data_IF_872276953276
#
_entry.id   IF_872276953276
#
_cell.length_a   1.000
_cell.length_b   1.000
_cell.length_c   1.000
_cell.angle_alpha   90.00
_cell.angle_beta   90.00
_cell.angle_gamma   90.00
#
_symmetry.space_group_name_H-M   'P 1'
#
loop_
_entity.id
_entity.type
_entity.pdbx_description
1 polymer ?
#
# COMPACT_ATOMS: atom_id res chain seq x y z
N UNK A 1 -10.76 -2.27 -9.84
CA UNK A 1 -10.15 -1.64 -8.56
C UNK A 1 -10.20 -1.98 -7.77
N UNK A 2 -9.59 -2.65 -7.03
CA UNK A 2 -9.33 -2.92 -5.77
C UNK A 2 -9.04 -1.78 -4.83
N UNK A 3 -10.06 -1.15 -4.15
CA UNK A 3 -9.94 -0.22 -2.86
C UNK A 3 -10.53 -0.78 -1.83
N UNK A 4 -10.29 -2.40 -1.33
CA UNK A 4 -11.03 -2.36 -0.23
C UNK A 4 -9.85 -2.37 0.77
N UNK A 5 -9.39 -2.17 2.26
CA UNK A 5 -8.68 -2.56 3.09
C UNK A 5 -9.15 -1.90 4.40
N UNK A 6 -8.38 -2.68 5.62
CA UNK A 6 -8.58 -2.49 7.11
C UNK A 6 -7.38 -2.70 7.64
N UNK A 7 -7.07 -1.36 8.50
CA UNK A 7 -5.84 -0.56 8.78
C UNK A 7 -6.25 -0.38 10.56
N UNK A 8 -5.29 -1.21 11.43
CA UNK A 8 -5.55 -1.10 12.51
C UNK A 8 -3.87 -0.24 13.13
N UNK A 9 -4.01 0.11 13.55
CA UNK A 9 -2.73 1.46 13.81
C UNK A 9 -2.38 1.44 15.37
N UNK A 10 -1.71 0.35 16.09
CA UNK A 10 -1.53 -0.19 17.11
C UNK A 10 0.07 -0.82 17.41
N UNK A 11 0.48 -0.87 18.48
CA UNK A 11 1.56 -1.82 19.19
C UNK A 11 0.90 -3.11 18.49
N UNK A 12 2.14 -4.03 18.30
CA UNK A 12 1.72 -5.67 17.61
C UNK A 12 0.88 -6.42 19.31
N UNK A 13 1.42 -6.06 20.47
CA UNK A 13 1.18 -6.62 22.24
C UNK A 13 -0.57 -5.78 22.37
N UNK A 14 -1.09 -4.58 21.28
CA UNK A 14 -2.14 -4.17 21.61
C UNK A 14 -3.46 -4.67 20.86
N UNK A 15 -3.01 -5.71 19.70
CA UNK A 15 -3.64 -5.70 18.38
C UNK A 15 -4.64 -7.03 19.30
N UNK A 16 -6.11 -7.51 18.66
CA UNK A 16 -6.24 -8.57 19.14
C UNK A 16 -5.77 -9.70 17.94
N UNK A 17 -6.45 -10.96 18.51
CA UNK A 17 -6.24 -12.12 16.90
C UNK A 17 -7.22 -11.36 15.98
N UNK A 18 -8.49 -11.00 16.53
CA UNK A 18 -9.38 -10.78 15.28
C UNK A 18 -9.00 -9.47 14.62
N UNK A 19 -8.25 -8.65 15.01
CA UNK A 19 -7.39 -7.28 14.31
C UNK A 19 -6.42 -7.73 13.26
N UNK A 20 -5.62 -8.92 13.53
CA UNK A 20 -4.72 -9.27 12.68
C UNK A 20 -5.40 -10.09 11.94
N UNK A 21 -6.16 -11.50 11.62
CA UNK A 21 -6.66 -11.97 11.28
C UNK A 21 -7.52 -11.14 9.95
N UNK A 22 -8.28 -10.02 10.59
CA UNK A 22 -9.48 -8.81 9.53
C UNK A 22 -7.98 -8.64 8.30
N UNK A 23 -7.05 -8.13 8.99
CA UNK A 23 -5.54 -7.19 8.37
C UNK A 23 -5.22 -7.96 7.45
N UNK A 24 -5.19 -9.11 7.81
CA UNK A 24 -4.71 -10.34 6.52
C UNK A 24 -5.91 -10.93 5.32
N UNK A 25 -7.11 -11.27 6.29
CA UNK A 25 -8.03 -11.71 5.59
C UNK A 25 -8.43 -10.49 4.57
N UNK A 26 -8.71 -9.00 4.51
CA UNK A 26 -9.04 -8.38 4.06
C UNK A 26 -8.06 -7.13 3.03
N UNK A 27 -7.33 -7.62 3.02
CA UNK A 27 -5.90 -6.97 2.55
C UNK A 27 -5.20 -8.00 1.65
N UNK A 28 -4.98 -8.80 2.07
CA UNK A 28 -3.85 -9.78 1.17
C UNK A 28 -5.15 -10.84 0.92
N UNK A 29 -5.46 -12.04 1.47
CA UNK A 29 -5.94 -12.50 0.81
C UNK A 29 -7.27 -12.00 0.01
N UNK A 30 -7.92 -11.46 0.50
CA UNK A 30 -8.85 -10.61 -0.50
C UNK A 30 -8.39 -10.27 -2.05
N UNK A 31 -7.32 -9.34 -1.74
CA UNK A 31 -6.86 -8.94 -3.10
C UNK A 31 -6.12 -10.14 -4.05
N UNK A 32 -6.18 -11.87 -3.58
CA UNK A 32 -5.64 -12.84 -4.26
C UNK A 32 -6.59 -13.10 -4.65
N UNK A 33 -7.73 -12.88 -3.95
CA UNK A 33 -8.98 -13.93 -4.18
C UNK A 33 -9.71 -12.77 -5.34
N UNK A 34 -9.64 -11.60 -4.86
CA UNK A 34 -9.94 -10.54 -6.49
C UNK A 34 -9.79 -11.09 -7.58
N UNK A 35 -8.14 -10.98 -7.67
CA UNK A 35 -7.02 -11.70 -8.73
C UNK A 35 -7.59 -12.50 -9.15
N UNK A 36 -7.97 -13.67 -8.79
CA UNK A 36 -8.05 -14.56 -9.23
C UNK A 36 -9.57 -15.00 -9.89
N UNK A 37 -10.23 -14.38 -9.17
CA UNK A 37 -11.72 -14.20 -9.96
C UNK A 37 -11.87 -13.57 -11.31
N UNK A 38 -11.39 -12.49 -11.07
CA UNK A 38 -11.28 -11.30 -12.31
C UNK A 38 -10.04 -11.48 -13.36
N UNK A 39 -9.53 -12.33 -12.88
CA UNK A 39 -8.32 -12.82 -13.98
C UNK A 39 -8.65 -13.42 -15.55
N UNK A 40 -9.75 -14.43 -15.38
CA UNK A 40 -10.33 -15.17 -16.41
C UNK A 40 -11.18 -14.54 -17.38
N UNK A 41 -11.75 -13.49 -16.70
CA UNK A 41 -12.80 -12.70 -17.57
C UNK A 41 -12.08 -11.39 -18.26
N UNK A 42 -10.76 -10.88 -17.34
CA UNK A 42 -10.00 -10.25 -18.26
C UNK A 42 -8.89 -10.84 -19.51
N UNK A 43 -8.36 -11.65 -18.74
CA UNK A 43 -7.67 -12.33 -20.26
C UNK A 43 -7.96 -12.23 -21.42
N UNK A 44 -9.08 -12.06 -21.80
CA UNK A 44 -9.50 -12.15 -23.06
C UNK A 44 -9.72 -10.53 -23.78
N UNK A 45 -9.34 -9.57 -22.91
CA UNK A 45 -9.70 -7.97 -23.49
C UNK A 45 -8.24 -7.49 -24.28
N UNK A 46 -8.35 -6.68 -24.67
CA UNK A 46 -7.31 -5.89 -25.61
C UNK A 46 -6.20 -5.25 -24.71
N UNK A 47 -6.15 -5.24 -23.35
CA UNK A 47 -5.38 -4.66 -22.57
C UNK A 47 -6.52 -4.66 -21.23
N UNK A 48 -5.97 -5.12 -19.87
CA UNK A 48 -6.69 -4.43 -18.73
C UNK A 48 -5.71 -4.42 -17.75
N UNK A 49 -6.36 -3.83 -16.74
CA UNK A 49 -5.67 -3.45 -15.46
C UNK A 49 -6.33 -3.69 -14.47
N UNK A 50 -5.65 -4.93 -13.37
CA UNK A 50 -6.11 -5.25 -11.90
C UNK A 50 -5.50 -3.77 -11.13
N UNK A 51 -5.83 -3.19 -10.31
CA UNK A 51 -5.21 -2.22 -9.06
C UNK A 51 -5.69 -2.88 -7.83
N UNK A 52 -4.75 -3.07 -7.14
CA UNK A 52 -4.47 -3.30 -5.48
C UNK A 52 -4.33 -2.10 -5.01
N UNK A 53 -4.89 -1.62 -3.92
CA UNK A 53 -4.36 -0.04 -3.04
C UNK A 53 -3.81 -0.99 -1.94
N UNK A 54 -2.34 -0.36 -1.75
CA UNK A 54 -1.21 -0.86 -1.10
C UNK A 54 -1.24 0.14 0.06
N UNK A 55 -1.75 0.92 0.26
CA UNK A 55 -1.52 1.80 1.41
C UNK A 55 -0.81 3.18 0.95
N UNK A 56 -0.39 3.60 2.45
CA UNK A 56 0.73 4.58 2.46
C UNK A 56 2.20 4.84 1.83
N UNK A 57 2.90 3.57 2.36
CA UNK A 57 3.97 2.81 0.80
C UNK A 57 3.56 1.80 0.49
N UNK A 58 4.69 2.08 -0.27
CA UNK A 58 5.05 0.69 -1.39
C UNK A 58 5.21 -0.68 -0.78
N UNK A 59 4.66 -0.43 0.40
CA UNK A 59 4.64 -2.05 1.17
C UNK A 59 6.14 -2.43 1.73
N UNK A 60 7.14 -1.81 1.08
CA UNK A 60 8.29 -2.29 1.84
C UNK A 60 9.03 -1.12 2.87
N UNK A 61 8.14 -0.65 2.93
CA UNK A 61 8.49 0.95 4.18
C UNK A 61 7.62 0.03 5.63
N UNK A 62 8.67 -0.66 6.51
CA UNK A 62 8.31 -0.54 7.72
C UNK A 62 8.29 0.44 8.71
N UNK A 63 7.09 0.81 9.26
CA UNK A 63 6.69 2.10 10.20
C UNK A 63 6.29 1.04 11.43
N UNK A 64 6.77 1.50 12.42
CA UNK A 64 6.39 0.91 13.82
C UNK A 64 4.75 1.77 14.06
N UNK A 65 4.01 0.46 14.73
CA UNK A 65 2.70 0.32 15.28
C UNK A 65 1.79 0.41 13.63
N UNK A 66 2.57 -0.11 12.46
CA UNK A 66 1.90 -0.35 11.33
C UNK A 66 2.46 -2.21 10.72
N UNK A 67 2.88 -2.79 12.29
CA UNK A 67 3.30 -4.00 11.54
C UNK A 67 2.42 -5.34 11.02
N UNK A 68 1.43 -5.31 10.85
CA UNK A 68 0.35 -5.91 10.53
C UNK A 68 -0.45 -5.78 8.75
N UNK A 69 -0.48 -4.30 8.82
CA UNK A 69 -1.02 -3.93 8.09
C UNK A 69 0.52 -3.83 7.04
N UNK A 70 1.41 -3.33 7.14
CA UNK A 70 3.23 -3.72 6.61
C UNK A 70 3.35 -5.23 5.97
N UNK A 71 2.95 -5.77 6.96
CA UNK A 71 2.99 -7.14 6.37
C UNK A 71 2.10 -7.42 5.31
N UNK A 72 0.61 -7.44 5.64
CA UNK A 72 -0.06 -7.46 4.02
C UNK A 72 0.06 -6.94 3.13
N UNK A 73 0.41 -5.44 2.91
CA UNK A 73 0.70 -4.68 2.06
C UNK A 73 2.34 -5.52 1.30
N UNK A 74 2.87 -5.31 2.38
CA UNK A 74 4.22 -6.18 1.01
C UNK A 74 3.62 -7.27 1.01
N UNK A 75 3.26 -8.60 0.84
CA UNK A 75 2.42 -9.05 0.81
C UNK A 75 1.88 -9.19 -0.76
N UNK A 76 0.93 -8.07 -0.62
CA UNK A 76 0.14 -7.58 -1.79
C UNK A 76 1.72 -7.28 -3.02
N UNK A 77 2.41 -6.74 -2.55
CA UNK A 77 3.34 -6.00 -3.28
C UNK A 77 4.03 -7.57 -4.24
N UNK A 78 4.47 -8.61 -3.90
CA UNK A 78 4.91 -9.40 -3.83
C UNK A 78 4.26 -10.50 -4.62
N UNK A 79 3.23 -10.51 -4.17
CA UNK A 79 2.21 -11.15 -5.10
C UNK A 79 1.69 -10.40 -6.84
N UNK A 80 1.74 -8.91 -6.67
CA UNK A 80 1.81 -8.66 -8.22
C UNK A 80 2.71 -8.63 -8.74
N UNK A 81 3.76 -8.80 -8.11
CA UNK A 81 5.45 -9.42 -9.06
C UNK A 81 5.34 -10.20 -9.49
N UNK A 82 4.86 -11.11 -8.88
CA UNK A 82 5.00 -12.39 -9.52
C UNK A 82 4.13 -12.71 -10.45
N UNK A 83 2.69 -12.39 -10.17
CA UNK A 83 1.84 -12.62 -11.02
C UNK A 83 1.72 -11.76 -12.51
N UNK A 84 2.66 -10.71 -12.52
CA UNK A 84 3.03 -9.79 -13.38
C UNK A 84 4.20 -10.49 -14.28
N UNK A 85 5.05 -11.30 -13.76
CA UNK A 85 5.79 -12.33 -14.44
C UNK A 85 4.87 -13.53 -14.94
N UNK A 86 4.32 -13.90 -14.86
CA UNK A 86 3.54 -15.13 -14.89
C UNK A 86 2.60 -15.09 -16.37
N UNK A 87 1.66 -13.87 -16.50
CA UNK A 87 1.29 -13.05 -17.58
C UNK A 87 1.78 -12.72 -18.92
N UNK A 88 3.18 -12.31 -17.95
CA UNK A 88 4.02 -11.89 -19.04
C UNK A 88 4.78 -13.34 -19.88
N UNK A 89 4.64 -14.50 -18.96
CA UNK A 89 5.15 -15.66 -19.38
C UNK A 89 4.33 -16.24 -20.41
N UNK A 90 3.17 -16.22 -20.03
CA UNK A 90 1.95 -16.73 -20.74
C UNK A 90 1.43 -15.48 -22.06
N UNK A 91 2.04 -14.53 -22.30
CA UNK A 91 1.88 -13.67 -22.98
C UNK A 91 0.59 -12.94 -22.92
N UNK A 92 -0.14 -12.68 -21.81
CA UNK A 92 -1.57 -12.63 -21.53
C UNK A 92 -1.47 -10.85 -21.39
N UNK A 93 -2.50 -10.16 -21.68
CA UNK A 93 -2.53 -8.72 -21.82
C UNK A 93 -2.94 -7.79 -20.72
N UNK A 94 -2.67 -8.58 -19.91
CA UNK A 94 -3.25 -8.13 -18.12
C UNK A 94 -2.16 -7.74 -17.49
N UNK A 95 -2.58 -6.77 -17.22
CA UNK A 95 -1.12 -6.18 -15.81
C UNK A 95 -1.99 -5.92 -14.26
N UNK A 96 -1.22 -6.46 -13.35
CA UNK A 96 -2.14 -6.30 -11.96
C UNK A 96 -0.45 -4.80 -11.76
N UNK A 97 -1.73 -3.87 -10.92
CA UNK A 97 -0.64 -2.90 -10.26
C UNK A 97 -1.23 -2.47 -8.93
N UNK A 98 0.06 -2.09 -8.41
CA UNK A 98 0.15 -1.58 -7.02
C UNK A 98 0.08 -0.30 -6.57
N UNK A 99 -0.92 0.50 -6.20
CA UNK A 99 -1.17 1.50 -6.13
C UNK A 99 -1.03 2.24 -4.35
N UNK A 100 -0.01 2.85 -4.13
CA UNK A 100 0.65 3.94 -2.92
C UNK A 100 0.01 5.17 -3.05
N UNK A 101 -1.57 5.39 -2.73
CA UNK A 101 -1.81 7.01 -2.42
C UNK A 101 -1.00 7.76 -1.06
N UNK A 102 -0.91 8.64 -1.37
CA UNK A 102 -0.80 9.84 -0.12
C UNK A 102 -1.99 9.46 0.82
N UNK A 103 -1.63 9.87 2.24
CA UNK A 103 -2.73 10.44 3.39
C UNK A 103 -3.86 11.17 2.47
N UNK A 104 -5.01 10.61 2.16
CA UNK A 104 -6.45 11.25 1.60
C UNK A 104 -6.90 12.23 2.33
N UNK A 105 -7.68 12.82 1.74
CA UNK A 105 -9.13 13.95 2.41
C UNK A 105 -10.39 12.89 1.86
N UNK A 106 -10.41 11.90 3.25
CA UNK A 106 -11.41 11.37 3.39
C UNK A 106 -12.12 10.90 4.50
N UNK A 107 -13.42 10.51 4.41
CA UNK A 107 -13.92 10.72 5.93
C UNK A 107 -13.55 9.76 6.82
N UNK A 108 -13.01 8.51 6.72
CA UNK A 108 -11.66 7.63 7.06
C UNK A 108 -10.63 7.87 7.39
N UNK A 109 -10.20 8.62 7.13
CA UNK A 109 -8.79 9.23 7.22
C UNK A 109 -8.47 10.60 7.94
N UNK A 110 -10.37 11.21 8.04
CA UNK A 110 -9.67 12.57 8.70
C UNK A 110 -9.13 12.29 10.55
N UNK A 111 -9.26 11.22 11.20
CA UNK A 111 -8.83 11.10 12.48
C UNK A 111 -7.65 10.96 12.58
N UNK A 112 -7.05 10.62 11.53
CA UNK A 112 -5.26 10.61 11.20
C UNK A 112 -4.42 11.86 10.58
N UNK A 113 -5.32 12.76 10.39
CA UNK A 113 -4.78 14.19 9.85
C UNK A 113 -3.95 15.01 10.43
N UNK A 114 -4.29 15.08 12.13
CA UNK A 114 -3.12 15.97 12.79
C UNK A 114 -1.78 14.96 13.18
N UNK A 115 -1.62 13.28 13.10
CA UNK A 115 -0.67 12.98 12.93
C UNK A 115 0.02 13.06 11.51
N UNK A 116 -0.43 13.22 10.78
CA UNK A 116 0.35 13.20 9.38
C UNK A 116 0.72 14.43 8.92
N UNK A 117 0.26 15.55 9.54
CA UNK A 117 0.44 17.46 9.52
C UNK A 117 1.73 17.09 10.62
N UNK A 118 1.80 16.48 11.59
CA UNK A 118 2.87 16.89 12.36
C UNK A 118 3.97 16.01 11.94
N UNK A 119 3.97 14.73 11.37
CA UNK A 119 5.00 14.04 10.34
C UNK A 119 5.44 14.72 8.93
N UNK A 120 4.73 16.12 8.82
CA UNK A 120 5.27 16.63 7.42
C UNK A 120 4.44 16.08 6.02
N UNK A 121 3.53 15.13 6.37
CA UNK A 121 2.70 14.47 5.54
C UNK A 121 1.91 15.49 4.65
N UNK A 122 2.19 15.44 3.49
CA UNK A 122 1.06 16.07 2.50
C UNK A 122 -0.32 15.16 2.53
N UNK A 123 -1.54 15.75 3.10
CA UNK A 123 -2.56 15.56 2.38
C UNK A 123 -3.13 15.54 0.78
N UNK A 124 -3.45 14.93 0.40
CA UNK A 124 -4.42 14.94 -0.79
C UNK A 124 -5.48 14.75 -0.65
N UNK A 125 -5.85 15.76 -2.18
CA UNK A 125 -7.86 15.70 -2.11
C UNK A 125 -8.03 14.27 -2.74
N UNK A 126 -9.01 13.80 -2.66
CA UNK A 126 -9.44 12.84 -3.66
C UNK A 126 -9.26 12.51 -4.66
N UNK A 127 -9.61 13.89 -5.81
CA UNK A 127 -9.57 14.24 -6.98
C UNK A 127 -7.64 14.12 -7.63
N UNK A 128 -7.06 14.61 -6.61
CA UNK A 128 -5.51 14.35 -7.01
C UNK A 128 -5.16 12.59 -6.77
N UNK A 129 -5.72 12.16 -6.04
CA UNK A 129 -5.51 10.86 -6.24
C UNK A 129 -6.05 9.83 -6.77
N UNK A 130 -7.43 10.03 -7.76
CA UNK A 130 -7.94 9.71 -8.43
C UNK A 130 -7.21 9.87 -10.19
N UNK A 131 -6.50 11.12 -10.40
CA UNK A 131 -6.43 11.62 -11.35
C UNK A 131 -4.31 10.86 -11.40
N UNK A 132 -3.98 10.39 -10.44
CA UNK A 132 -2.71 9.77 -10.12
C UNK A 132 -3.23 8.43 -10.33
N UNK A 133 -4.14 7.86 -10.30
CA UNK A 133 -4.89 6.56 -10.31
C UNK A 133 -4.71 6.28 -12.01
N UNK A 134 -5.45 6.85 -12.51
CA UNK A 134 -6.01 6.82 -13.87
C UNK A 134 -5.04 7.07 -14.67
N UNK A 135 -4.16 8.02 -14.67
CA UNK A 135 -2.72 8.12 -15.02
C UNK A 135 -1.95 6.81 -15.48
N UNK A 136 -1.95 6.77 -14.01
CA UNK A 136 -0.88 5.36 -14.10
C UNK A 136 -1.59 4.18 -14.44
N UNK A 137 -2.56 4.23 -14.55
CA UNK A 137 -3.14 2.70 -15.44
C UNK A 137 -3.10 3.10 -17.05
N UNK A 138 -3.16 4.20 -17.63
CA UNK A 138 -3.28 4.39 -18.39
C UNK A 138 -1.71 4.44 -19.46
N UNK A 139 -0.55 4.33 -18.58
CA UNK A 139 0.67 4.27 -18.50
C UNK A 139 1.05 2.65 -18.25
N UNK A 140 -0.19 1.87 -18.00
CA UNK A 140 0.05 0.35 -17.20
C UNK A 140 1.60 0.62 -16.57
N UNK A 141 1.62 1.55 -15.67
CA UNK A 141 2.34 1.20 -14.70
C UNK A 141 2.25 0.38 -13.40
N UNK A 142 3.32 -0.44 -13.16
CA UNK A 142 3.54 -1.80 -12.12
C UNK A 142 3.03 -1.48 -10.87
N UNK A 143 3.60 -0.16 -10.14
CA UNK A 143 3.86 0.44 -9.17
C UNK A 143 3.51 2.00 -9.34
N UNK A 144 2.29 2.42 -8.73
CA UNK A 144 1.49 3.85 -9.12
C UNK A 144 1.84 4.23 -7.70
N UNK A 145 2.87 5.53 -7.01
CA UNK A 145 3.00 5.89 -6.24
C UNK A 145 3.01 7.35 -6.26
N UNK A 146 2.47 7.85 -5.45
CA UNK A 146 1.93 9.09 -4.83
C UNK A 146 3.11 9.31 -3.42
N UNK A 147 3.87 10.41 -3.72
CA UNK A 147 4.83 11.26 -2.56
C UNK A 147 6.14 10.58 -2.83
N UNK A 148 6.77 11.23 -3.22
CA UNK A 148 8.58 11.18 -3.66
C UNK A 148 9.46 10.36 -2.61
N UNK A 149 8.98 11.05 -1.55
CA UNK A 149 9.75 10.84 -0.47
C UNK A 149 9.44 9.46 0.27
N UNK A 150 8.48 8.71 0.18
CA UNK A 150 8.14 7.42 0.34
C UNK A 150 8.87 6.20 -0.49
N UNK A 151 8.96 6.47 -1.70
CA UNK A 151 9.92 5.67 -2.82
C UNK A 151 11.77 5.82 -2.29
N UNK A 152 11.99 7.32 -1.77
CA UNK A 152 13.33 7.21 -1.43
C UNK A 152 13.76 6.46 -0.17
N UNK A 153 12.56 6.13 0.80
CA UNK A 153 13.10 5.22 1.70
C UNK A 153 12.51 4.08 1.85
N UNK A 154 11.83 3.85 1.06
CA UNK A 154 11.83 2.43 0.56
C UNK A 154 12.46 1.77 0.11
N UNK A 155 13.98 2.22 -0.71
CA UNK A 155 14.72 1.83 -1.35
C UNK A 155 15.81 2.17 -0.21
N UNK A 156 16.03 3.10 0.78
CA UNK A 156 17.12 3.07 1.89
C UNK A 156 16.77 2.07 2.62
N UNK A 157 15.42 1.60 3.39
CA UNK A 157 15.38 0.18 3.67
C UNK A 157 16.15 -0.90 3.55
N UNK A 158 15.63 -1.15 1.89
CA UNK A 158 16.14 -2.52 1.08
C UNK A 158 17.81 -2.29 1.14
N UNK A 159 18.63 -1.06 1.19
CA UNK A 159 19.65 -1.00 0.95
C UNK A 159 20.47 -1.59 2.55
N UNK A 160 19.75 -0.73 3.39
CA UNK A 160 20.35 -0.65 4.87
C UNK A 160 19.18 -0.10 5.85
N UNK A 161 18.70 -1.23 6.56
CA UNK A 161 17.48 -1.18 7.20
C UNK A 161 18.36 -0.15 8.44
N UNK A 162 19.82 -0.04 9.14
CA UNK A 162 20.06 0.72 10.17
C UNK A 162 19.85 2.14 9.79
N UNK A 163 20.58 2.49 8.46
CA UNK A 163 20.17 3.98 8.42
C UNK A 163 18.67 4.82 7.87
N UNK A 164 17.88 3.67 7.33
CA UNK A 164 16.34 3.58 7.29
C UNK A 164 15.91 3.89 8.63
N UNK A 165 16.17 3.26 9.92
CA UNK A 165 16.16 3.08 10.84
C UNK A 165 16.28 4.72 12.06
N UNK A 166 18.02 5.25 11.58
CA UNK A 166 18.56 6.19 12.23
C UNK A 166 17.82 7.51 11.09
N UNK A 167 17.20 7.58 9.92
CA UNK A 167 17.06 8.92 9.18
C UNK A 167 15.37 8.55 9.97
N UNK A 168 14.58 7.13 10.38
CA UNK A 168 13.00 7.28 10.00
C UNK A 168 12.59 7.30 11.68
N UNK A 169 12.86 6.76 12.65
CA UNK A 169 13.09 6.31 13.94
C UNK A 169 12.93 7.63 15.21
N UNK A 170 14.09 8.51 14.32
CA UNK A 170 14.66 9.86 15.64
C UNK A 170 13.46 10.32 14.70
N UNK A 171 12.59 10.98 13.60
CA UNK A 171 11.85 11.74 12.93
C UNK A 171 10.52 11.53 13.53
N UNK A 172 10.16 10.37 13.42
CA UNK A 172 8.72 10.10 13.31
C UNK A 172 7.95 9.20 14.34
N UNK A 173 9.05 8.23 15.22
CA UNK A 173 8.97 7.32 16.06
C UNK A 173 8.19 7.88 17.52
N UNK A 174 8.41 9.01 17.94
CA UNK A 174 8.18 9.92 19.00
C UNK A 174 6.89 10.19 18.55
N UNK A 175 6.50 10.79 17.28
CA UNK A 175 5.08 11.17 16.79
C UNK A 175 3.92 9.85 16.73
N UNK A 176 4.41 8.75 16.29
CA UNK A 176 4.19 7.48 16.17
C UNK A 176 3.43 6.87 17.46
N UNK A 177 4.94 6.86 18.12
CA UNK A 177 4.51 6.81 19.67
C UNK A 177 3.22 7.25 20.54
N UNK A 178 3.27 8.77 20.22
CA UNK A 178 2.04 9.65 21.17
C UNK A 178 0.55 9.27 20.75
N UNK A 179 0.81 8.63 19.33
CA UNK A 179 -0.92 8.39 18.80
C UNK A 179 -1.21 7.41 18.63
N UNK A 180 -0.24 6.84 18.47
CA UNK A 180 -0.91 5.21 18.45
C UNK A 180 -0.62 3.80 19.61
N UNK A 181 0.22 4.65 20.65
CA UNK A 181 0.93 3.51 21.38
C UNK A 181 -0.08 3.37 22.93
#
# INVERSE_FOLDING_TARGET
>A
INATGFDVRKSLSAHSLEDIEQTLLINLSGAILISKIFLPLLANEKGATIVHSGGFADGRLAFPYYSVDVASRAGIFSFIESMNRELKQEQKKVYLTYFCPNAADTPSEKSYHPVWKEMGIKISTTDEVCLALLKGIKSHQRVILMGRGASLFAKLNLLSSRLADFLLLDKYSRILKKHFS
#
